data_IF_044771259256
#
_entry.id   IF_044771259256
#
_cell.length_a   1.000
_cell.length_b   1.000
_cell.length_c   1.000
_cell.angle_alpha   90.00
_cell.angle_beta   90.00
_cell.angle_gamma   90.00
#
_symmetry.space_group_name_H-M   'P 1'
#
loop_
_entity.id
_entity.type
_entity.pdbx_description
1 polymer ?
#
# COMPACT_ATOMS: atom_id res chain seq x y z
N UNK A 1 37.07 56.95 67.33
CA UNK A 1 36.08 56.54 67.67
C UNK A 1 35.07 57.41 67.09
N UNK A 2 34.76 57.02 65.94
CA UNK A 2 33.90 56.17 65.68
C UNK A 2 32.54 56.26 66.23
N UNK A 3 31.31 56.87 65.31
CA UNK A 3 30.10 56.30 64.62
C UNK A 3 29.53 57.50 64.59
N UNK A 4 29.37 57.29 62.19
CA UNK A 4 28.37 56.43 62.40
C UNK A 4 27.00 56.46 62.23
N UNK A 5 25.91 57.32 61.19
CA UNK A 5 24.75 56.48 60.72
C UNK A 5 24.15 57.58 59.40
N UNK A 6 24.64 57.27 58.51
CA UNK A 6 23.01 57.08 57.82
C UNK A 6 22.72 57.98 56.55
N UNK A 7 23.58 57.75 55.62
CA UNK A 7 23.06 58.39 54.64
C UNK A 7 21.85 57.94 53.43
N UNK A 8 20.66 58.23 53.43
CA UNK A 8 19.74 57.67 52.50
C UNK A 8 20.07 58.16 50.58
N UNK A 9 20.34 57.10 50.03
CA UNK A 9 20.32 57.79 48.55
C UNK A 9 18.90 57.80 48.06
N UNK A 10 18.67 58.67 47.25
CA UNK A 10 17.33 58.86 46.60
C UNK A 10 17.61 58.64 45.10
N UNK A 11 17.90 57.53 44.29
CA UNK A 11 17.90 57.31 43.10
C UNK A 11 16.29 57.43 42.53
N UNK A 12 15.96 58.72 41.54
CA UNK A 12 15.28 58.82 41.03
C UNK A 12 14.97 58.19 39.62
N UNK A 13 14.07 57.06 39.81
CA UNK A 13 13.74 56.34 38.92
C UNK A 13 13.02 56.52 37.47
N UNK A 14 13.26 56.83 36.13
CA UNK A 14 12.34 57.39 35.34
C UNK A 14 11.36 56.39 35.14
N UNK A 15 10.25 56.61 35.86
CA UNK A 15 9.05 55.46 34.96
C UNK A 15 8.83 55.88 33.70
N UNK A 16 9.07 55.08 33.14
CA UNK A 16 8.48 54.76 31.19
C UNK A 16 7.36 54.25 31.67
N UNK A 17 5.92 55.07 31.54
CA UNK A 17 5.19 54.55 30.51
C UNK A 17 5.23 54.07 29.39
N UNK A 18 5.28 52.87 29.09
CA UNK A 18 4.98 51.84 27.50
C UNK A 18 3.29 51.93 27.76
N UNK A 19 3.02 52.93 27.00
CA UNK A 19 1.26 52.80 26.43
C UNK A 19 1.89 51.82 25.21
N UNK A 20 2.02 50.38 25.51
CA UNK A 20 1.61 49.48 24.55
C UNK A 20 0.28 49.72 24.19
N UNK A 21 -0.14 50.09 22.60
CA UNK A 21 -0.95 50.06 21.84
C UNK A 21 -1.35 48.43 21.56
N UNK A 22 -2.34 47.99 22.14
CA UNK A 22 -3.14 46.28 21.97
C UNK A 22 -3.60 46.64 20.56
N UNK A 23 -2.31 45.99 20.07
CA UNK A 23 -3.49 45.46 18.50
C UNK A 23 -3.93 44.29 18.83
N UNK A 24 -5.32 44.26 19.20
CA UNK A 24 -6.14 43.59 19.57
C UNK A 24 -6.52 42.84 17.78
N UNK A 25 -5.64 42.44 16.67
CA UNK A 25 -5.87 41.62 16.15
C UNK A 25 -5.82 40.27 16.50
N UNK A 26 -6.93 39.53 16.21
CA UNK A 26 -6.67 38.31 16.50
C UNK A 26 -5.79 37.61 15.03
N UNK A 27 -4.75 37.13 15.75
CA UNK A 27 -3.70 36.90 14.52
C UNK A 27 -4.30 35.93 13.90
N UNK A 28 -4.86 35.36 12.96
CA UNK A 28 -5.30 34.54 12.28
C UNK A 28 -4.21 33.85 11.80
N UNK A 29 -3.83 32.34 11.98
CA UNK A 29 -2.34 32.22 11.61
C UNK A 29 -3.16 31.80 9.73
N UNK A 30 -2.21 32.83 9.18
CA UNK A 30 -2.20 32.25 7.35
C UNK A 30 -1.58 31.31 7.02
N UNK A 31 -2.54 30.05 6.48
CA UNK A 31 -2.37 28.99 6.28
C UNK A 31 -1.76 28.68 4.43
N UNK A 32 -1.13 28.14 4.52
CA UNK A 32 -0.89 28.07 2.26
C UNK A 32 -1.86 27.08 2.05
N UNK A 33 -1.62 26.73 0.33
CA UNK A 33 -1.63 26.05 -0.24
C UNK A 33 -1.60 24.18 0.24
N UNK A 34 -2.78 23.56 0.39
CA UNK A 34 -2.56 22.18 0.40
C UNK A 34 -1.84 21.54 -0.85
N UNK A 35 -0.70 20.56 -0.40
CA UNK A 35 -0.01 20.09 -1.59
C UNK A 35 0.51 18.77 -1.37
N UNK A 36 0.74 17.98 -2.07
CA UNK A 36 1.00 16.32 -1.62
C UNK A 36 2.18 16.01 -2.31
N UNK A 37 2.76 14.88 -2.01
CA UNK A 37 3.86 13.86 -2.31
C UNK A 37 3.27 12.71 -2.65
N UNK A 38 2.97 11.81 -3.38
CA UNK A 38 2.71 10.48 -3.29
C UNK A 38 3.80 9.63 -3.40
N UNK A 39 3.97 8.75 -2.51
CA UNK A 39 5.47 7.16 -2.47
C UNK A 39 4.23 6.02 -2.70
N UNK A 40 5.50 5.59 -3.52
CA UNK A 40 4.78 4.04 -3.16
C UNK A 40 5.83 2.81 -2.26
N UNK A 41 5.48 2.50 -1.25
CA UNK A 41 6.19 1.88 -0.28
C UNK A 41 6.70 0.15 -0.95
N UNK A 42 8.07 -0.24 -1.08
CA UNK A 42 8.35 -1.16 -1.06
C UNK A 42 8.46 -2.31 0.14
N UNK A 43 7.85 -3.63 -0.50
CA UNK A 43 7.98 -4.79 0.54
C UNK A 43 8.70 -5.79 0.80
N UNK A 44 10.16 -5.12 -0.13
CA UNK A 44 11.71 -5.88 -0.12
C UNK A 44 12.67 -5.03 0.17
N UNK A 45 13.66 -4.87 1.31
CA UNK A 45 14.75 -5.02 1.82
C UNK A 45 15.54 -5.79 0.95
N UNK A 46 15.57 -5.91 -0.82
CA UNK A 46 16.18 -6.96 -1.25
C UNK A 46 16.91 -6.37 -2.61
N UNK A 47 16.36 -4.93 -3.20
CA UNK A 47 17.22 -4.35 -4.03
C UNK A 47 17.53 -2.81 -3.77
N UNK A 48 18.91 -2.69 -3.35
CA UNK A 48 19.72 -1.24 -3.26
C UNK A 48 19.06 -0.96 -4.68
N UNK A 49 18.36 -0.13 -5.18
CA UNK A 49 18.59 1.50 -5.46
C UNK A 49 17.47 1.50 -6.39
N UNK A 50 16.21 0.86 -5.99
CA UNK A 50 15.06 1.92 -6.67
C UNK A 50 14.06 2.54 -5.72
N UNK A 51 13.91 3.60 -5.61
CA UNK A 51 12.97 4.54 -5.31
C UNK A 51 11.50 4.19 -6.41
N UNK A 52 10.68 3.28 -5.73
CA UNK A 52 9.48 3.22 -6.44
C UNK A 52 8.91 4.43 -6.53
N UNK A 53 8.73 5.37 -7.42
CA UNK A 53 8.39 6.64 -7.61
C UNK A 53 6.86 6.54 -7.66
N UNK A 54 5.90 6.41 -7.15
CA UNK A 54 4.04 6.48 -7.62
C UNK A 54 4.03 6.93 -8.79
N UNK A 55 3.67 6.34 -10.11
CA UNK A 55 3.56 7.17 -11.31
C UNK A 55 3.14 8.56 -10.97
N UNK A 56 3.27 8.94 -12.50
CA UNK A 56 2.98 10.77 -12.13
C UNK A 56 1.66 10.62 -13.24
N UNK A 57 1.12 10.04 -14.05
CA UNK A 57 -0.04 9.78 -14.37
C UNK A 57 -0.97 9.37 -13.93
N UNK A 58 -0.91 8.97 -12.76
CA UNK A 58 -2.39 8.07 -11.97
C UNK A 58 -2.77 9.29 -10.84
N UNK A 59 -3.82 9.60 -11.15
CA UNK A 59 -5.13 10.14 -10.48
C UNK A 59 -4.94 9.90 -9.34
N UNK A 60 -5.59 9.99 -7.82
CA UNK A 60 -5.68 9.45 -6.73
C UNK A 60 -6.82 10.22 -6.15
N UNK A 61 -7.70 9.87 -4.94
CA UNK A 61 -8.39 9.99 -4.23
C UNK A 61 -8.05 10.54 -2.74
N UNK A 62 -8.61 11.23 -1.99
CA UNK A 62 -8.23 11.69 -0.72
C UNK A 62 -9.48 12.26 -0.20
N UNK A 63 -9.79 11.35 1.21
CA UNK A 63 -10.51 11.77 2.38
C UNK A 63 -9.57 12.26 3.40
N UNK A 64 -10.32 13.45 3.96
CA UNK A 64 -9.52 14.12 4.72
C UNK A 64 -10.57 14.79 6.52
N UNK A 65 -10.15 14.64 7.57
CA UNK A 65 -10.96 14.74 8.34
C UNK A 65 -10.01 15.84 9.23
N UNK A 66 -10.92 16.73 10.16
CA UNK A 66 -10.07 17.83 10.71
C UNK A 66 -10.57 17.84 11.84
N UNK A 67 -9.98 18.25 13.44
CA UNK A 67 -9.97 18.26 14.82
C UNK A 67 -9.48 19.57 14.94
N UNK A 68 -9.89 20.21 16.49
CA UNK A 68 -9.52 21.09 16.72
C UNK A 68 -7.98 20.59 17.07
N UNK A 69 -6.88 21.88 16.72
CA UNK A 69 -5.77 22.08 17.25
C UNK A 69 -5.44 20.83 18.30
N UNK A 70 -6.00 21.36 19.65
CA UNK A 70 -6.04 20.66 21.02
C UNK A 70 -6.71 18.99 21.25
N UNK A 71 -6.92 18.56 19.93
CA UNK A 71 -6.96 17.11 19.71
C UNK A 71 -6.45 16.12 18.89
N UNK A 72 -6.45 14.76 19.04
CA UNK A 72 -5.54 14.26 18.38
C UNK A 72 -6.43 12.70 18.00
N UNK A 73 -6.22 12.54 16.54
CA UNK A 73 -6.97 11.53 15.73
C UNK A 73 -7.34 9.85 16.78
N UNK A 74 -5.79 10.02 17.33
CA UNK A 74 -6.47 8.24 17.64
C UNK A 74 -7.17 8.87 19.08
N UNK A 75 -7.72 9.34 19.63
CA UNK A 75 -8.30 9.80 20.85
C UNK A 75 -9.92 10.42 20.46
N UNK A 76 -9.75 11.22 19.60
CA UNK A 76 -11.08 11.92 19.23
C UNK A 76 -11.50 11.93 17.66
N UNK A 77 -11.55 10.62 17.20
CA UNK A 77 -11.76 10.78 15.65
C UNK A 77 -13.69 10.94 15.57
N UNK A 78 -14.10 10.45 17.05
CA UNK A 78 -15.67 10.35 16.65
C UNK A 78 -16.13 11.81 16.34
N UNK A 79 -14.98 12.90 16.87
CA UNK A 79 -15.50 14.73 17.15
C UNK A 79 -15.27 15.15 15.68
N UNK A 80 -14.12 14.30 14.99
CA UNK A 80 -13.88 15.19 13.88
C UNK A 80 -14.86 15.43 12.32
N UNK A 81 -14.36 16.15 11.51
CA UNK A 81 -15.89 17.04 10.80
C UNK A 81 -14.59 16.75 9.25
N UNK A 82 -15.48 16.33 8.17
CA UNK A 82 -15.11 16.49 6.51
C UNK A 82 -14.12 18.18 6.34
N UNK A 83 -13.01 17.56 6.26
CA UNK A 83 -12.48 18.57 5.49
C UNK A 83 -12.40 18.61 3.95
N UNK A 84 -12.11 17.44 3.00
CA UNK A 84 -11.71 16.89 2.08
C UNK A 84 -12.61 15.99 2.10
N UNK A 85 -13.74 16.15 0.83
CA UNK A 85 -14.39 14.36 0.60
C UNK A 85 -14.07 13.87 -0.83
N UNK A 86 -13.61 13.04 -1.29
CA UNK A 86 -13.23 12.35 -2.17
C UNK A 86 -12.97 12.85 -3.28
N UNK A 87 -11.67 14.04 -2.55
CA UNK A 87 -10.93 15.15 -3.44
C UNK A 87 -9.99 13.89 -4.31
N UNK A 88 -9.92 14.59 -5.77
CA UNK A 88 -8.67 14.15 -6.58
C UNK A 88 -8.10 15.27 -6.18
N UNK A 89 -6.84 13.76 -6.79
CA UNK A 89 -5.01 14.88 -6.51
C UNK A 89 -4.58 14.32 -8.05
N UNK A 90 -3.94 15.11 -8.84
CA UNK A 90 -3.15 15.58 -10.13
C UNK A 90 -1.94 15.96 -10.21
N UNK A 91 -0.93 14.78 -10.86
CA UNK A 91 0.36 15.83 -11.37
C UNK A 91 0.34 16.75 -11.99
N UNK A 92 0.55 18.47 -11.72
CA UNK A 92 0.59 19.31 -12.48
C UNK A 92 1.90 19.47 -13.40
N UNK A 93 2.80 18.56 -13.28
CA UNK A 93 4.11 18.78 -13.86
C UNK A 93 5.01 19.30 -13.04
N UNK A 94 4.89 19.37 -11.94
CA UNK A 94 5.70 19.81 -10.60
C UNK A 94 5.52 19.41 -8.92
N UNK A 95 4.35 19.53 -8.96
CA UNK A 95 3.95 18.93 -7.56
C UNK A 95 2.54 18.21 -7.58
N UNK A 96 1.94 17.16 -6.57
CA UNK A 96 0.36 16.74 -6.78
C UNK A 96 -0.46 17.96 -5.94
N UNK A 97 -1.32 18.06 -6.53
CA UNK A 97 -2.45 19.55 -6.39
C UNK A 97 -3.87 19.06 -6.33
N UNK A 98 -4.96 18.96 -5.74
CA UNK A 98 -6.13 18.83 -6.05
C UNK A 98 -6.81 19.87 -7.16
N UNK A 99 -7.69 19.29 -7.71
CA UNK A 99 -8.61 19.46 -8.83
C UNK A 99 -8.80 20.93 -8.38
N UNK A 100 -8.77 21.18 -7.55
CA UNK A 100 -9.69 22.22 -7.23
C UNK A 100 -8.81 22.80 -5.56
N UNK A 101 -8.20 24.02 -5.85
CA UNK A 101 -7.12 24.64 -4.95
C UNK A 101 -7.77 24.77 -3.59
N UNK A 102 -6.97 24.15 -2.31
CA UNK A 102 -7.42 23.90 -0.96
C UNK A 102 -6.41 25.12 -0.18
N UNK A 103 -7.07 25.42 0.74
CA UNK A 103 -5.96 25.98 1.96
C UNK A 103 -6.24 25.04 3.14
N UNK A 104 -4.78 24.87 3.99
CA UNK A 104 -4.82 24.15 5.30
C UNK A 104 -5.94 25.10 5.87
N UNK A 105 -6.64 24.43 6.68
CA UNK A 105 -8.18 25.02 7.94
C UNK A 105 -6.44 25.65 8.97
N UNK A 106 -7.10 27.03 9.76
CA UNK A 106 -6.39 27.25 10.26
C UNK A 106 -6.87 26.88 12.17
N UNK A 107 -5.86 26.75 12.75
CA UNK A 107 -6.18 26.13 13.90
C UNK A 107 -6.92 24.76 14.35
N UNK A 108 -6.52 23.61 13.14
CA UNK A 108 -7.27 22.25 13.09
C UNK A 108 -5.88 21.55 12.69
N UNK A 109 -5.85 20.38 13.05
CA UNK A 109 -5.40 19.04 12.81
C UNK A 109 -5.99 18.42 11.85
N UNK A 110 -5.30 17.96 10.48
CA UNK A 110 -6.04 17.36 9.86
C UNK A 110 -5.47 16.01 9.52
N UNK A 111 -6.04 14.79 9.36
CA UNK A 111 -6.21 13.10 9.33
C UNK A 111 -6.44 12.72 7.86
N UNK A 112 -5.52 12.40 7.14
CA UNK A 112 -5.71 11.96 5.44
C UNK A 112 -6.07 10.64 5.50
N UNK A 113 -6.69 9.96 4.72
CA UNK A 113 -6.74 8.93 3.81
C UNK A 113 -6.69 9.07 2.44
N UNK A 114 -5.82 8.28 1.60
CA UNK A 114 -5.79 8.64 0.54
C UNK A 114 -5.93 6.97 -0.50
N UNK A 115 -6.50 6.89 -1.83
CA UNK A 115 -6.44 5.60 -2.40
C UNK A 115 -6.25 6.32 -4.27
N UNK A 116 -5.73 4.69 -4.82
CA UNK A 116 -5.45 4.98 -5.85
C UNK A 116 -5.53 3.55 -6.97
N UNK A 117 -5.91 3.70 -8.07
CA UNK A 117 -6.67 4.97 -9.25
C UNK A 117 -7.85 5.89 -8.74
N UNK A 118 -7.80 6.98 -8.63
CA UNK A 118 -8.96 7.54 -8.48
C UNK A 118 -10.28 7.10 -9.54
N UNK A 119 -10.04 6.60 -10.80
CA UNK A 119 -10.67 5.80 -11.31
C UNK A 119 -11.68 4.72 -11.23
N UNK A 120 -11.07 3.84 -9.96
CA UNK A 120 -11.66 3.22 -9.48
C UNK A 120 -12.83 3.62 -8.37
N UNK A 121 -14.09 3.53 -8.14
CA UNK A 121 -14.64 3.56 -7.15
C UNK A 121 -14.35 3.86 -5.70
N UNK A 122 -14.11 4.31 -5.01
CA UNK A 122 -13.96 4.36 -3.13
C UNK A 122 -14.71 4.34 -2.37
N UNK A 123 -15.30 3.80 -1.70
CA UNK A 123 -15.73 5.07 -0.03
C UNK A 123 -15.03 4.60 1.19
N UNK A 124 -15.33 5.90 1.91
CA UNK A 124 -14.60 5.89 3.16
C UNK A 124 -15.54 5.86 4.24
N UNK A 125 -14.79 5.35 5.28
CA UNK A 125 -15.40 5.14 6.64
C UNK A 125 -14.56 5.62 7.40
N UNK A 126 -15.35 6.36 8.76
CA UNK A 126 -14.10 6.25 9.67
C UNK A 126 -13.39 5.11 10.39
N UNK A 127 -14.30 4.29 10.55
CA UNK A 127 -14.28 2.45 11.14
C UNK A 127 -13.54 1.53 10.18
N UNK A 128 -14.15 1.80 8.87
CA UNK A 128 -13.45 0.94 7.80
C UNK A 128 -12.05 1.53 6.89
N UNK A 129 -12.47 2.98 6.91
CA UNK A 129 -11.17 3.53 6.25
C UNK A 129 -11.57 3.44 4.75
N UNK A 130 -10.59 3.55 3.88
CA UNK A 130 -11.22 3.09 2.36
C UNK A 130 -11.21 1.97 2.06
N UNK A 131 -12.10 2.03 0.95
CA UNK A 131 -12.98 0.50 0.65
C UNK A 131 -13.08 0.65 -0.74
N UNK A 132 -12.94 -0.64 -1.35
CA UNK A 132 -12.91 -0.99 -2.72
C UNK A 132 -14.22 -2.43 -2.31
N UNK A 133 -15.21 -2.36 -3.21
CA UNK A 133 -16.43 -3.08 -3.26
C UNK A 133 -16.36 -4.19 -4.56
N UNK A 134 -16.67 -5.25 -4.79
CA UNK A 134 -16.97 -6.25 -5.85
C UNK A 134 -15.67 -5.75 -6.71
N UNK A 135 -13.93 -5.81 -6.06
CA UNK A 135 -13.29 -5.89 -7.22
C UNK A 135 -13.13 -7.23 -7.89
N UNK A 136 -12.76 -7.51 -9.12
CA UNK A 136 -12.39 -8.85 -10.03
C UNK A 136 -11.04 -9.12 -10.14
N UNK A 137 -9.88 -9.42 -10.06
CA UNK A 137 -8.60 -10.04 -10.26
C UNK A 137 -8.45 -10.64 -11.52
N UNK A 138 -9.73 -11.65 -12.01
CA UNK A 138 -9.64 -11.96 -13.13
C UNK A 138 -10.36 -11.53 -14.26
N UNK A 139 -10.91 -10.31 -14.08
CA UNK A 139 -11.95 -9.26 -14.97
C UNK A 139 -10.85 -7.94 -15.29
N UNK A 140 -10.30 -7.32 -14.06
CA UNK A 140 -9.71 -6.01 -14.01
C UNK A 140 -7.98 -6.41 -13.35
N UNK A 141 -7.34 -6.13 -13.90
CA UNK A 141 -5.48 -5.60 -13.66
C UNK A 141 -5.17 -4.66 -12.76
N UNK A 142 -6.27 -3.88 -12.41
CA UNK A 142 -5.40 -2.13 -11.82
C UNK A 142 -5.18 -2.66 -10.35
N UNK A 143 -3.91 -2.36 -10.35
CA UNK A 143 -3.46 -2.10 -8.72
C UNK A 143 -3.67 -1.25 -8.03
N UNK A 144 -4.52 -1.91 -7.27
CA UNK A 144 -5.32 -0.80 -6.35
C UNK A 144 -4.64 -0.34 -5.27
N UNK A 145 -4.46 0.87 -4.95
CA UNK A 145 -3.50 0.75 -2.99
C UNK A 145 -4.45 2.23 -2.64
N UNK A 146 -3.64 1.90 -1.34
CA UNK A 146 -4.60 2.73 -0.32
C UNK A 146 -2.99 3.69 0.68
N UNK A 147 -3.85 3.98 1.72
CA UNK A 147 -2.70 4.78 2.80
C UNK A 147 -3.50 4.55 4.10
N UNK A 148 -3.03 3.86 4.90
CA UNK A 148 -3.54 4.07 6.22
C UNK A 148 -3.53 5.45 6.52
N UNK A 149 -3.97 6.06 8.03
CA UNK A 149 -4.15 6.96 8.34
C UNK A 149 -3.37 8.01 8.43
N UNK A 150 -3.12 8.93 7.95
CA UNK A 150 -1.49 9.89 8.49
C UNK A 150 -1.89 11.33 8.75
N UNK A 151 -2.20 11.01 10.60
CA UNK A 151 -2.84 11.51 11.20
C UNK A 151 -2.12 13.14 11.77
N UNK A 152 -2.93 13.59 12.27
CA UNK A 152 -2.90 14.99 12.79
C UNK A 152 -1.81 16.05 12.38
N UNK A 153 -2.01 16.26 10.98
CA UNK A 153 -0.99 16.72 10.15
C UNK A 153 -1.70 18.48 10.69
N UNK A 154 -0.69 19.31 10.63
CA UNK A 154 -1.17 20.87 10.24
C UNK A 154 -0.21 21.65 9.55
N UNK A 155 -0.57 22.74 9.05
CA UNK A 155 0.21 23.91 8.36
C UNK A 155 1.55 24.00 8.15
N UNK A 156 2.03 24.30 9.97
CA UNK A 156 3.34 24.92 10.17
C UNK A 156 4.65 23.38 10.24
N UNK A 157 3.84 22.36 10.87
CA UNK A 157 4.46 21.09 11.00
C UNK A 157 4.90 20.81 9.18
N UNK A 158 4.00 20.57 8.70
CA UNK A 158 4.08 20.01 7.06
C UNK A 158 4.79 21.04 6.00
N UNK A 159 4.90 22.09 6.52
CA UNK A 159 5.24 22.65 5.40
C UNK A 159 4.00 22.63 4.47
N UNK A 160 2.96 22.23 4.67
CA UNK A 160 2.03 22.26 3.66
C UNK A 160 1.87 20.92 2.53
N UNK A 161 2.89 20.64 3.02
CA UNK A 161 2.57 19.60 2.15
C UNK A 161 2.68 18.17 2.80
N UNK A 162 1.26 17.15 1.79
CA UNK A 162 1.14 15.75 2.85
C UNK A 162 1.98 14.37 2.04
N UNK A 163 2.92 13.88 2.58
CA UNK A 163 3.20 12.69 2.33
C UNK A 163 2.28 11.32 2.30
N UNK A 164 1.95 11.54 1.10
CA UNK A 164 0.63 9.65 0.83
C UNK A 164 1.95 8.83 0.73
N UNK A 165 1.87 7.86 1.80
CA UNK A 165 2.80 6.39 1.21
C UNK A 165 1.51 5.53 1.03
N UNK A 166 1.77 4.60 -0.24
CA UNK A 166 1.17 4.17 -0.78
C UNK A 166 1.02 2.98 -0.91
N UNK A 167 0.27 1.86 -0.16
CA UNK A 167 0.57 0.59 0.27
C UNK A 167 -0.33 -0.24 -1.30
N UNK A 168 -0.10 -1.12 -1.78
CA UNK A 168 -1.15 -2.28 -2.84
C UNK A 168 -1.61 -2.47 -1.72
N UNK A 169 -3.22 -2.84 -2.35
CA UNK A 169 -4.29 -3.50 -1.69
C UNK A 169 -4.54 -4.95 -2.08
N UNK A 170 -3.58 -4.75 -3.32
CA UNK A 170 -3.61 -6.31 -3.72
C UNK A 170 -2.27 -7.00 -3.28
N UNK A 171 -2.06 -8.33 -3.63
CA UNK A 171 -0.97 -9.53 -3.42
C UNK A 171 -0.36 -9.53 -4.96
N UNK A 172 1.20 -9.54 -5.04
CA UNK A 172 1.90 -9.68 -6.21
C UNK A 172 2.08 -11.40 -5.90
N UNK A 173 1.99 -12.71 -7.23
CA UNK A 173 2.07 -13.48 -7.00
C UNK A 173 3.16 -14.37 -8.39
N UNK A 174 4.12 -14.81 -8.73
CA UNK A 174 5.12 -15.65 -9.23
C UNK A 174 5.41 -16.63 -8.76
N UNK A 175 5.90 -17.33 -9.83
CA UNK A 175 5.80 -18.73 -10.38
C UNK A 175 7.73 -18.87 -10.76
N UNK A 176 8.51 -19.74 -9.86
CA UNK A 176 9.88 -20.32 -10.83
C UNK A 176 9.71 -22.43 -10.46
N UNK A 177 9.90 -22.55 -11.43
CA UNK A 177 10.13 -24.20 -11.37
C UNK A 177 11.58 -24.29 -11.60
N UNK A 178 11.68 -26.09 -11.70
CA UNK A 178 13.14 -26.65 -11.33
C UNK A 178 12.77 -28.47 -11.78
N UNK A 179 13.34 -28.92 -11.78
CA UNK A 179 13.09 -30.14 -12.00
C UNK A 179 14.36 -30.96 -11.56
N UNK A 180 14.67 -31.77 -10.51
CA UNK A 180 16.14 -32.12 -9.66
C UNK A 180 16.63 -33.91 -10.53
N UNK A 181 15.51 -33.89 -11.80
CA UNK A 181 15.61 -34.95 -12.45
C UNK A 181 17.21 -34.92 -13.21
N UNK A 182 17.84 -36.09 -13.61
CA UNK A 182 19.18 -35.89 -14.25
C UNK A 182 19.03 -36.00 -15.69
N UNK A 183 19.84 -34.93 -16.66
CA UNK A 183 19.77 -34.66 -18.32
C UNK A 183 19.59 -35.57 -19.20
N UNK A 184 19.36 -36.88 -19.10
CA UNK A 184 18.87 -37.91 -19.99
C UNK A 184 17.14 -37.92 -20.20
N UNK A 185 16.35 -37.17 -19.26
CA UNK A 185 15.31 -36.88 -19.24
C UNK A 185 14.80 -35.35 -19.50
N UNK A 186 13.65 -35.33 -20.40
CA UNK A 186 13.35 -33.69 -20.55
C UNK A 186 11.47 -33.70 -20.19
N UNK A 187 11.35 -32.90 -19.54
CA UNK A 187 10.22 -31.99 -19.06
C UNK A 187 9.95 -31.12 -19.55
N UNK A 188 8.85 -31.24 -20.47
CA UNK A 188 8.68 -29.59 -20.92
C UNK A 188 7.28 -29.12 -20.09
N UNK A 189 7.21 -28.12 -19.42
CA UNK A 189 6.10 -27.59 -18.37
C UNK A 189 5.05 -26.91 -19.58
N UNK A 190 3.70 -27.35 -19.46
CA UNK A 190 2.94 -26.94 -20.22
C UNK A 190 1.86 -26.12 -19.69
N UNK A 191 2.05 -26.11 -18.66
CA UNK A 191 0.88 -25.29 -17.42
C UNK A 191 1.32 -25.24 -16.04
N UNK A 192 0.70 -23.95 -15.67
CA UNK A 192 0.86 -24.15 -13.94
C UNK A 192 -0.81 -23.81 -13.73
N UNK A 193 -1.61 -24.19 -13.00
CA UNK A 193 -3.20 -23.59 -11.91
C UNK A 193 -2.82 -23.81 -10.53
N UNK A 194 -3.72 -22.71 -9.85
CA UNK A 194 -3.92 -23.08 -8.49
C UNK A 194 -5.80 -22.72 -8.94
N UNK A 195 -6.25 -24.06 -8.22
CA UNK A 195 -7.81 -24.55 -8.22
C UNK A 195 -8.08 -23.84 -6.80
N UNK A 196 -9.00 -23.63 -6.55
CA UNK A 196 -9.68 -22.92 -5.32
C UNK A 196 -9.14 -21.43 -4.55
N UNK A 197 -8.91 -21.03 -5.76
CA UNK A 197 -8.54 -19.31 -5.72
C UNK A 197 -9.80 -19.03 -6.09
N UNK A 198 -9.92 -17.55 -4.69
CA UNK A 198 -11.44 -16.84 -5.08
C UNK A 198 -10.69 -15.23 -6.03
N UNK A 199 -11.36 -14.87 -6.52
CA UNK A 199 -11.21 -13.83 -7.14
C UNK A 199 -11.79 -12.53 -7.31
N UNK A 200 -12.67 -12.61 -6.65
CA UNK A 200 -13.95 -11.26 -6.42
C UNK A 200 -13.87 -10.57 -4.84
N UNK A 201 -13.79 -9.62 -4.33
CA UNK A 201 -14.14 -9.39 -2.77
C UNK A 201 -14.45 -7.97 -2.58
N UNK A 202 -14.67 -7.67 -1.33
CA UNK A 202 -14.79 -6.55 -0.38
C UNK A 202 -12.80 -5.66 0.05
N UNK A 203 -12.68 -5.06 -0.09
CA UNK A 203 -11.40 -4.14 0.26
C UNK A 203 -12.22 -3.49 1.30
N UNK A 204 -11.46 -3.50 2.98
CA UNK A 204 -11.03 -2.33 3.72
C UNK A 204 -9.79 -2.04 4.34
N UNK A 205 -9.10 -0.59 4.64
CA UNK A 205 -8.09 -0.35 4.79
C UNK A 205 -8.05 -0.42 6.48
N UNK A 206 -8.88 -0.37 7.32
CA UNK A 206 -9.19 -0.37 8.84
C UNK A 206 -10.30 -1.41 9.19
N UNK A 207 -9.70 -1.96 10.40
CA UNK A 207 -8.61 -1.50 11.60
C UNK A 207 -7.34 -2.03 11.11
N UNK A 208 -7.23 -3.15 10.24
CA UNK A 208 -5.75 -3.87 9.16
C UNK A 208 -6.96 -4.28 7.68
N UNK A 209 -5.87 -3.80 7.31
CA UNK A 209 -6.24 -4.27 5.83
C UNK A 209 -6.31 -5.34 5.20
N UNK A 210 -7.57 -5.95 4.98
CA UNK A 210 -8.37 -6.81 5.01
C UNK A 210 -9.27 -7.01 3.46
N UNK A 211 -9.54 -8.22 3.42
CA UNK A 211 -10.35 -8.91 1.80
C UNK A 211 -11.27 -9.61 2.53
N UNK A 212 -12.25 -9.42 2.09
CA UNK A 212 -13.32 -10.44 2.33
C UNK A 212 -13.86 -10.99 0.60
N UNK A 213 -13.89 -12.41 0.40
CA UNK A 213 -14.23 -12.76 -0.77
C UNK A 213 -15.70 -12.64 -1.24
N UNK A 214 -16.18 -12.37 -1.94
CA UNK A 214 -18.12 -12.03 -2.25
C UNK A 214 -18.23 -13.59 -3.53
N UNK A 215 -17.91 -13.94 -3.66
CA UNK A 215 -17.70 -14.61 -5.48
C UNK A 215 -17.51 -16.21 -4.91
N UNK A 216 -17.94 -17.13 -5.88
CA UNK A 216 -17.18 -18.73 -5.91
C UNK A 216 -15.45 -18.60 -6.16
N UNK A 217 -15.17 -19.41 -5.97
CA UNK A 217 -13.47 -19.77 -6.30
C UNK A 217 -13.21 -20.79 -7.26
N UNK A 218 -12.17 -20.16 -8.11
CA UNK A 218 -12.01 -21.05 -9.69
C UNK A 218 -10.38 -21.51 -9.76
N UNK A 219 -10.29 -21.06 -11.17
CA UNK A 219 -9.06 -21.87 -11.34
C UNK A 219 -8.19 -20.32 -11.90
N UNK A 220 -6.76 -20.72 -11.35
CA UNK A 220 -6.21 -19.13 -11.49
C UNK A 220 -4.81 -19.74 -12.46
N UNK A 221 -4.85 -20.04 -13.37
CA UNK A 221 -3.70 -20.07 -14.47
C UNK A 221 -2.04 -18.86 -14.53
N UNK A 222 -1.16 -19.66 -14.13
CA UNK A 222 0.00 -18.45 -14.31
C UNK A 222 0.81 -18.80 -15.03
N UNK A 223 0.82 -20.00 -15.73
CA UNK A 223 1.36 -19.82 -16.94
C UNK A 223 0.93 -21.08 -17.79
N UNK A 224 0.98 -20.65 -19.01
CA UNK A 224 0.65 -21.59 -20.14
C UNK A 224 1.85 -21.52 -21.52
N UNK A 225 2.63 -22.44 -21.94
CA UNK A 225 3.49 -22.42 -23.07
C UNK A 225 4.14 -23.91 -23.16
N UNK A 226 5.22 -23.86 -23.23
CA UNK A 226 6.50 -25.14 -23.48
C UNK A 226 7.83 -24.85 -23.18
N UNK A 227 8.14 -25.00 -21.46
CA UNK A 227 9.20 -24.47 -20.88
C UNK A 227 9.99 -26.04 -20.85
N UNK A 228 10.77 -26.14 -21.60
CA UNK A 228 12.01 -27.52 -21.04
C UNK A 228 12.68 -26.63 -19.65
N UNK A 229 12.17 -27.80 -18.99
CA UNK A 229 13.01 -27.64 -16.78
C UNK A 229 14.62 -28.43 -17.18
N UNK A 230 14.98 -27.24 -16.49
CA UNK A 230 16.67 -28.02 -16.01
C UNK A 230 16.77 -27.85 -14.41
N UNK A 231 18.09 -28.36 -14.13
CA UNK A 231 18.44 -28.36 -12.82
C UNK A 231 17.96 -26.86 -11.86
N UNK A 232 18.19 -26.01 -12.97
CA UNK A 232 18.36 -24.54 -12.49
C UNK A 232 16.78 -23.74 -11.81
N UNK A 233 16.39 -22.92 -11.15
CA UNK A 233 15.47 -22.39 -10.86
C UNK A 233 14.96 -21.36 -12.10
N UNK A 234 14.07 -21.31 -12.88
CA UNK A 234 13.84 -20.68 -13.94
C UNK A 234 12.68 -20.07 -13.82
N UNK A 235 12.46 -18.84 -13.93
CA UNK A 235 11.11 -18.10 -14.17
C UNK A 235 9.75 -18.72 -14.89
N UNK A 236 8.89 -19.32 -14.19
CA UNK A 236 7.68 -19.44 -15.17
C UNK A 236 6.45 -18.53 -15.23
N UNK A 237 6.09 -18.14 -16.63
CA UNK A 237 5.30 -16.57 -16.62
C UNK A 237 5.78 -15.57 -15.98
N UNK A 238 4.41 -14.76 -15.72
CA UNK A 238 4.74 -13.28 -15.36
C UNK A 238 4.14 -12.95 -14.06
N UNK A 239 4.36 -12.11 -13.24
CA UNK A 239 3.97 -11.42 -12.01
C UNK A 239 2.14 -11.01 -12.26
N UNK A 240 1.47 -11.92 -11.50
CA UNK A 240 0.07 -11.41 -11.21
C UNK A 240 -0.33 -10.96 -10.21
N UNK A 241 -1.26 -9.73 -10.43
CA UNK A 241 -2.17 -9.04 -8.77
C UNK A 241 -2.99 -9.94 -8.31
N UNK A 242 -3.18 -10.55 -7.46
CA UNK A 242 -3.98 -11.39 -7.04
C UNK A 242 -4.96 -10.95 -5.62
N UNK A 243 -5.63 -10.96 -5.15
CA UNK A 243 -6.84 -10.63 -4.28
C UNK A 243 -5.93 -11.71 -2.89
N UNK A 244 -5.64 -11.17 -1.92
CA UNK A 244 -4.79 -11.43 -0.51
C UNK A 244 -6.04 -12.27 -0.04
N UNK A 245 -5.69 -13.65 0.51
CA UNK A 245 -6.76 -15.12 1.21
C UNK A 245 -5.64 -15.94 1.59
N UNK A 246 -6.38 -16.30 2.71
CA UNK A 246 -5.99 -17.56 3.35
C UNK A 246 -6.76 -18.51 2.92
N UNK A 247 -6.59 -19.49 1.70
CA UNK A 247 -7.10 -20.73 1.71
C UNK A 247 -6.45 -21.92 0.98
N UNK A 248 -7.14 -23.43 1.20
CA UNK A 248 -6.43 -24.24 0.53
C UNK A 248 -6.82 -24.17 -1.13
N UNK A 249 -5.61 -24.89 -1.78
CA UNK A 249 -5.93 -24.81 -2.96
C UNK A 249 -5.44 -26.69 -3.21
N UNK A 250 -5.28 -26.84 -4.61
CA UNK A 250 -4.75 -27.59 -5.40
C UNK A 250 -3.92 -27.20 -6.51
N UNK A 251 -2.61 -27.41 -6.07
CA UNK A 251 -1.46 -26.90 -7.52
C UNK A 251 -1.55 -27.63 -8.25
N UNK A 252 -1.63 -27.35 -9.77
CA UNK A 252 -1.50 -27.97 -10.81
C UNK A 252 -0.40 -27.93 -11.92
N UNK A 253 0.16 -28.70 -12.18
CA UNK A 253 1.33 -28.85 -13.39
C UNK A 253 0.78 -29.84 -14.52
N UNK A 254 0.75 -29.19 -15.57
CA UNK A 254 0.88 -30.34 -17.05
C UNK A 254 1.91 -30.07 -17.55
N UNK A 255 2.40 -31.21 -17.88
CA UNK A 255 3.83 -31.40 -18.24
C UNK A 255 4.07 -32.49 -19.43
N UNK A 256 4.62 -32.52 -20.53
CA UNK A 256 5.09 -33.52 -21.70
C UNK A 256 6.37 -34.17 -20.88
N UNK A 257 6.64 -35.68 -20.44
CA UNK A 257 7.58 -36.02 -20.14
C UNK A 257 8.41 -36.61 -21.60
N UNK A 258 9.66 -36.56 -22.26
CA UNK A 258 10.42 -37.37 -22.97
C UNK A 258 11.61 -37.89 -22.33
N UNK A 259 11.24 -39.51 -22.75
CA UNK A 259 11.99 -40.36 -22.30
C UNK A 259 12.77 -41.36 -23.46
N UNK A 260 14.08 -41.59 -23.69
CA UNK A 260 14.67 -42.32 -24.68
C UNK A 260 14.04 -42.22 -26.24
N UNK A 261 13.16 -40.83 -26.64
CA UNK A 261 12.72 -40.25 -27.74
C UNK A 261 11.43 -40.52 -27.64
N UNK A 262 10.77 -41.03 -26.83
CA UNK A 262 9.00 -41.68 -26.68
C UNK A 262 8.40 -39.99 -25.77
N UNK A 263 7.85 -39.62 -25.96
CA UNK A 263 6.83 -38.79 -25.29
C UNK A 263 5.60 -38.68 -24.48
N UNK A 264 5.46 -39.01 -23.05
CA UNK A 264 4.19 -38.94 -22.52
C UNK A 264 3.61 -37.64 -22.76
N UNK A 265 2.88 -37.03 -23.03
CA UNK A 265 2.11 -36.07 -23.75
C UNK A 265 0.67 -35.70 -22.32
N UNK A 266 0.85 -34.48 -22.12
CA UNK A 266 -0.32 -33.80 -21.41
C UNK A 266 -0.15 -34.85 -19.83
N UNK A 267 1.07 -34.88 -18.95
CA UNK A 267 0.40 -35.57 -17.59
C UNK A 267 0.17 -34.47 -16.74
N UNK A 268 -1.11 -34.35 -15.94
CA UNK A 268 -0.94 -33.80 -14.80
C UNK A 268 -0.31 -33.95 -13.29
N UNK A 269 0.19 -33.77 -12.77
CA UNK A 269 0.77 -33.74 -11.37
C UNK A 269 0.48 -32.58 -10.41
N UNK A 270 -0.56 -33.22 -9.49
CA UNK A 270 -1.33 -32.10 -8.39
C UNK A 270 -0.55 -32.50 -7.07
N UNK A 271 -0.56 -30.91 -6.34
CA UNK A 271 -0.39 -31.40 -4.67
C UNK A 271 -1.15 -30.27 -4.22
N UNK A 272 -1.37 -30.50 -2.74
CA UNK A 272 -2.36 -29.80 -2.12
C UNK A 272 -1.44 -28.40 -1.32
N UNK A 273 -1.90 -27.28 -1.07
CA UNK A 273 -1.53 -26.04 -0.76
C UNK A 273 -1.81 -25.48 0.34
N UNK A 274 -1.62 -24.64 1.24
CA UNK A 274 -2.20 -23.81 1.99
C UNK A 274 -1.46 -22.26 1.21
N UNK A 275 -2.35 -21.12 0.86
CA UNK A 275 -2.02 -19.97 0.54
C UNK A 275 -2.25 -18.99 1.65
N UNK A 276 -1.11 -18.15 1.90
CA UNK A 276 -0.95 -17.01 2.63
C UNK A 276 -0.96 -15.96 1.91
N UNK A 277 -1.53 -15.31 0.91
CA UNK A 277 -1.03 -14.13 0.53
C UNK A 277 -2.17 -12.95 1.26
N UNK A 278 -0.77 -11.92 1.57
CA UNK A 278 -1.27 -10.98 2.00
C UNK A 278 -1.04 -9.68 1.24
N UNK A 279 -2.45 -8.34 2.04
CA UNK A 279 -2.20 -6.99 1.42
C UNK A 279 -0.56 -6.93 1.24
N UNK A 280 -0.61 -6.11 -0.40
CA UNK A 280 0.91 -5.72 -0.27
C UNK A 280 2.14 -6.59 -0.29
N UNK A 281 1.62 -8.27 0.09
CA UNK A 281 3.12 -8.94 -0.17
C UNK A 281 3.45 -9.35 -1.43
N UNK A 282 4.26 -9.97 -1.90
CA UNK A 282 5.02 -10.19 -3.02
C UNK A 282 5.25 -11.74 -2.61
N UNK A 283 4.84 -13.05 -3.13
CA UNK A 283 4.32 -14.04 -2.87
C UNK A 283 5.15 -14.57 -4.04
N UNK A 284 6.07 -15.27 -4.20
CA UNK A 284 7.02 -16.20 -4.81
C UNK A 284 7.08 -17.80 -4.71
N UNK A 285 6.25 -18.52 -5.87
CA UNK A 285 6.58 -19.93 -4.92
C UNK A 285 8.14 -20.89 -6.22
N UNK A 286 7.84 -21.58 -5.59
CA UNK A 286 9.43 -22.53 -5.91
C UNK A 286 8.09 -23.81 -6.74
N UNK A 287 8.30 -24.36 -7.74
CA UNK A 287 7.68 -26.10 -7.87
C UNK A 287 8.99 -27.03 -8.79
N UNK A 288 8.89 -27.62 -7.55
CA UNK A 288 9.94 -29.14 -8.25
C UNK A 288 9.28 -30.23 -8.75
N UNK A 289 9.30 -30.27 -10.23
CA UNK A 289 8.57 -31.09 -11.03
C UNK A 289 9.61 -32.31 -11.19
N UNK A 290 9.19 -33.84 -11.00
CA UNK A 290 9.41 -35.05 -11.49
C UNK A 290 8.52 -35.51 -12.37
N UNK A 291 8.79 -36.38 -13.22
CA UNK A 291 7.59 -37.40 -13.41
C UNK A 291 6.35 -37.46 -12.82
N UNK A 292 7.16 -38.13 -11.32
CA UNK A 292 5.72 -39.08 -10.47
C UNK A 292 5.08 -37.85 -9.46
N UNK A 293 5.93 -36.75 -9.55
CA UNK A 293 6.22 -36.10 -8.32
C UNK A 293 5.80 -34.47 -8.03
N UNK A 294 5.12 -33.33 -8.01
CA UNK A 294 5.21 -32.32 -7.83
C UNK A 294 5.22 -31.70 -6.30
N UNK A 295 6.22 -30.74 -5.98
CA UNK A 295 6.97 -30.36 -4.60
C UNK A 295 6.44 -28.62 -4.77
N UNK A 296 5.30 -28.24 -4.02
CA UNK A 296 5.04 -27.03 -4.16
C UNK A 296 5.80 -26.73 -2.08
N UNK A 297 6.96 -25.39 -2.76
CA UNK A 297 7.32 -24.59 -1.58
C UNK A 297 7.27 -23.24 -2.02
N UNK A 298 6.78 -22.80 -0.81
CA UNK A 298 6.79 -21.15 -0.40
C UNK A 298 8.25 -20.47 -0.27
N UNK A 299 8.91 -19.66 -1.11
CA UNK A 299 10.12 -18.95 -1.18
C UNK A 299 9.23 -17.74 -0.33
N UNK A 300 9.11 -17.46 0.97
CA UNK A 300 8.71 -16.58 1.15
C UNK A 300 10.14 -15.56 1.42
N UNK A 301 10.59 -14.79 0.11
CA UNK A 301 11.21 -13.99 -0.16
C UNK A 301 10.65 -12.90 1.49
N UNK A 302 12.01 -12.90 2.08
CA UNK A 302 11.61 -12.27 3.67
C UNK A 302 12.03 -10.93 3.45
N UNK A 303 11.23 -9.99 4.14
CA UNK A 303 10.81 -8.58 3.90
C UNK A 303 12.09 -7.60 3.85
#
# INVERSE_FOLDING_TARGET
>A
MMNKAITHGLIAGLATVIIGCFDNRCAYEETGELRFRALLELNSRGETGNTCTYPTNIPFGIWALSLPVNKTWNNHADGAQTFLEDCRVIWNGKTWITDTTHNWPPDRRVTFFAYSPYRFPATFSTERGIEFKNFNTAADSTDLMFSGPIVDLDWKNSGGTVQIPFTRALCMVDFRVQTPVPSDMIIRLKKIALEGVAFSGNFQSLPEATWSATGDTGEAVFFEGNLPLDESEQQAGGMRLMMPQQTRVTVKATCDIVTNGNTLAGQELETDATLEWGTGKHCSYTLKITPDTLVFTTDILKP
#
